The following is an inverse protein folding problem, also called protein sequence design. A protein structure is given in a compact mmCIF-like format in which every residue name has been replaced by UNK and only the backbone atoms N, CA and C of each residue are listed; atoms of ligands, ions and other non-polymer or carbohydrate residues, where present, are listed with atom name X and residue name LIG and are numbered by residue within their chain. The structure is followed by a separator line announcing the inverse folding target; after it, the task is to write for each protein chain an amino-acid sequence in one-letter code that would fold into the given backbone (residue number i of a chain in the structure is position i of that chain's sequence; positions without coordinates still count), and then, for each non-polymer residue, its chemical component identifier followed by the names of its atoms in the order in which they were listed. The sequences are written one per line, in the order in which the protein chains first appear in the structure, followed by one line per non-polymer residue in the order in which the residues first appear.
data_IF_022879287395
#
_entry.id   IF_022879287395
#
_cell.length_a   1.000
_cell.length_b   1.000
_cell.length_c   1.000
_cell.angle_alpha   90.00
_cell.angle_beta   90.00
_cell.angle_gamma   90.00
#
_symmetry.space_group_name_H-M   'P 1'
#
loop_
_entity.id
_entity.type
_entity.pdbx_description
1 polymer ?
#
# COMPACT_ATOMS: atom_id res chain seq x y z
N UNK A 1 0.19 -12.16 52.56
CA UNK A 1 0.64 -12.17 50.78
C UNK A 1 0.63 -11.20 50.34
N UNK A 2 1.17 -10.28 49.98
CA UNK A 2 1.52 -8.65 49.88
C UNK A 2 0.66 -8.35 48.61
N UNK A 3 -0.38 -7.59 48.71
CA UNK A 3 -1.07 -6.56 47.36
C UNK A 3 -0.25 -5.59 46.64
N UNK A 4 0.83 -5.63 47.11
CA UNK A 4 2.34 -5.13 46.21
C UNK A 4 2.66 -5.91 44.78
N UNK A 5 3.02 -6.60 45.07
CA UNK A 5 3.10 -8.22 44.38
C UNK A 5 2.72 -8.57 43.04
N UNK A 6 1.30 -8.18 43.34
CA UNK A 6 -0.08 -8.93 42.77
C UNK A 6 -0.24 -7.51 41.63
N UNK A 7 -0.04 -6.04 42.18
CA UNK A 7 -0.35 -5.12 41.05
C UNK A 7 0.89 -5.06 40.19
N UNK A 8 2.15 -5.57 40.38
CA UNK A 8 3.04 -5.74 39.46
C UNK A 8 3.28 -6.34 38.67
N UNK A 9 2.61 -7.61 38.53
CA UNK A 9 2.57 -8.17 37.59
C UNK A 9 1.28 -8.64 36.85
N UNK A 10 0.29 -7.41 37.45
CA UNK A 10 -0.88 -7.24 36.06
C UNK A 10 -0.67 -5.88 35.42
N UNK A 11 0.98 -5.21 35.37
CA UNK A 11 1.03 -4.47 34.86
C UNK A 11 1.59 -4.35 33.32
N UNK A 12 2.53 -5.81 33.86
CA UNK A 12 3.49 -6.51 32.68
C UNK A 12 2.64 -7.19 31.58
N UNK A 13 1.53 -7.76 32.00
CA UNK A 13 1.02 -8.44 30.77
C UNK A 13 -0.09 -7.71 29.69
N UNK A 14 -0.22 -6.31 29.75
CA UNK A 14 -1.13 -5.77 28.96
C UNK A 14 0.20 -4.71 27.23
N UNK A 15 1.79 -5.26 28.21
CA UNK A 15 2.31 -4.24 26.68
C UNK A 15 2.63 -5.14 26.30
N UNK A 16 2.44 -6.31 25.90
CA UNK A 16 2.83 -7.49 24.83
C UNK A 16 1.65 -7.44 23.86
N UNK A 17 2.39 -7.53 22.96
CA UNK A 17 1.89 -7.72 21.47
C UNK A 17 0.33 -7.46 20.90
N UNK A 18 0.06 -6.01 20.42
CA UNK A 18 -1.08 -6.04 19.40
C UNK A 18 -0.47 -5.74 18.44
N UNK A 19 0.79 -5.58 17.91
CA UNK A 19 1.51 -4.86 16.78
C UNK A 19 1.76 -6.09 16.17
N UNK A 20 2.06 -7.54 15.78
CA UNK A 20 2.62 -8.24 15.23
C UNK A 20 1.07 -9.06 14.34
N UNK A 21 -0.29 -8.51 14.52
CA UNK A 21 -1.01 -9.40 13.74
C UNK A 21 -1.85 -8.81 12.82
N UNK A 22 -1.31 -7.46 12.66
CA UNK A 22 -1.94 -6.68 11.69
C UNK A 22 -0.70 -6.45 10.44
N UNK A 23 0.51 -6.88 10.02
CA UNK A 23 0.97 -7.04 8.86
C UNK A 23 0.61 -8.11 8.36
N UNK A 24 -0.23 -9.36 9.10
CA UNK A 24 -0.02 -10.37 8.33
C UNK A 24 -1.31 -9.87 6.82
N UNK A 25 -2.04 -9.53 7.32
CA UNK A 25 -2.90 -8.86 6.48
C UNK A 25 -3.35 -7.35 5.70
N UNK A 26 -2.33 -6.65 6.40
CA UNK A 26 -2.49 -5.47 5.34
C UNK A 26 -0.53 -5.08 5.38
N UNK A 27 -0.77 -4.19 3.82
CA UNK A 27 0.40 -4.00 3.53
C UNK A 27 0.54 -1.99 4.40
N UNK A 28 1.65 -1.61 4.72
CA UNK A 28 1.82 -0.28 5.16
C UNK A 28 2.57 0.29 4.08
N UNK A 29 2.19 1.39 3.19
CA UNK A 29 3.13 1.57 2.41
C UNK A 29 3.43 3.18 2.35
N UNK A 30 4.58 3.70 2.08
CA UNK A 30 4.64 4.69 2.69
C UNK A 30 5.71 5.11 0.81
N UNK A 31 4.99 6.85 0.69
CA UNK A 31 5.33 6.95 -0.70
C UNK A 31 6.89 7.82 -1.09
N UNK A 32 7.62 7.30 -1.89
CA UNK A 32 8.97 8.24 -2.03
C UNK A 32 9.13 9.22 -2.76
N UNK A 33 8.56 8.63 -4.10
CA UNK A 33 8.65 9.42 -5.59
C UNK A 33 7.25 9.63 -6.37
N UNK A 34 6.95 10.29 -6.73
CA UNK A 34 5.56 10.17 -7.95
C UNK A 34 6.12 11.34 -9.07
N UNK A 35 6.10 10.44 -10.36
CA UNK A 35 6.27 10.86 -12.05
C UNK A 35 5.60 10.61 -12.76
N UNK A 36 4.97 11.36 -14.00
CA UNK A 36 4.11 11.92 -14.70
C UNK A 36 4.53 11.24 -16.09
N UNK A 37 3.95 10.43 -16.91
CA UNK A 37 4.15 10.91 -18.30
C UNK A 37 3.64 11.51 -19.19
N UNK A 38 4.62 12.69 -19.39
CA UNK A 38 4.32 14.02 -20.27
C UNK A 38 3.83 13.49 -21.58
N UNK A 39 3.06 14.65 -22.18
CA UNK A 39 2.57 14.56 -23.97
C UNK A 39 3.50 14.18 -24.45
N UNK A 40 5.03 14.25 -24.78
CA UNK A 40 5.71 14.46 -25.55
C UNK A 40 6.44 12.97 -25.09
N UNK A 41 6.13 12.13 -24.24
CA UNK A 41 6.50 10.21 -24.04
C UNK A 41 6.95 10.90 -22.92
N UNK A 42 7.89 11.78 -22.63
CA UNK A 42 8.55 11.43 -20.96
C UNK A 42 8.03 11.37 -19.71
N UNK A 43 8.94 10.27 -18.61
CA UNK A 43 8.51 10.65 -17.62
C UNK A 43 9.30 11.29 -16.86
N UNK A 44 8.50 12.31 -16.28
CA UNK A 44 9.10 13.41 -15.32
C UNK A 44 8.18 13.27 -13.80
N UNK A 45 10.00 13.57 -13.02
CA UNK A 45 9.34 13.18 -11.96
C UNK A 45 9.37 14.32 -10.81
N UNK A 46 8.73 14.51 -10.43
CA UNK A 46 7.89 15.47 -9.60
C UNK A 46 8.78 16.15 -8.62
N UNK A 47 9.78 17.44 -7.99
CA UNK A 47 10.26 17.69 -7.26
C UNK A 47 9.47 18.45 -6.38
N UNK A 48 9.78 18.00 -5.02
CA UNK A 48 8.66 18.46 -4.31
C UNK A 48 7.24 17.59 -4.15
N UNK A 49 6.91 16.80 -4.26
CA UNK A 49 5.63 16.33 -4.44
C UNK A 49 5.01 16.22 -3.00
N UNK A 50 3.56 16.72 -2.71
CA UNK A 50 3.08 16.51 -1.56
C UNK A 50 2.81 14.90 -0.98
N UNK A 51 2.51 14.06 -1.86
CA UNK A 51 2.42 12.83 -1.68
C UNK A 51 3.61 12.31 -0.44
N UNK A 52 4.77 12.34 -1.17
CA UNK A 52 6.57 11.47 -0.56
C UNK A 52 6.16 11.81 0.81
N UNK A 53 6.23 11.21 1.51
CA UNK A 53 6.23 10.91 3.37
C UNK A 53 4.63 10.68 3.33
N UNK A 54 3.33 10.43 2.48
CA UNK A 54 2.42 9.55 2.92
C UNK A 54 2.71 8.40 2.79
N UNK A 55 1.27 7.86 3.70
CA UNK A 55 1.28 6.45 3.52
C UNK A 55 0.04 6.07 3.43
N UNK A 56 -0.17 4.63 2.84
CA UNK A 56 -1.65 4.20 2.88
C UNK A 56 -1.70 2.60 3.10
N UNK A 57 -2.54 2.34 3.60
CA UNK A 57 -2.47 0.72 3.75
C UNK A 57 -3.23 -0.35 2.60
N UNK A 58 -3.33 -1.17 2.47
CA UNK A 58 -3.54 -2.52 1.33
C UNK A 58 -4.19 -3.45 2.26
N UNK A 59 -5.53 -3.81 2.07
CA UNK A 59 -6.06 -4.30 2.68
C UNK A 59 -5.90 -6.31 2.07
N UNK A 60 -4.81 -7.37 1.97
CA UNK A 60 -3.88 -8.03 1.18
C UNK A 60 -5.68 -8.57 0.85
N UNK A 61 -6.39 -9.24 1.41
CA UNK A 61 -7.25 -9.72 0.98
C UNK A 61 -8.30 -9.63 0.03
N UNK A 62 -8.92 -8.02 0.18
CA UNK A 62 -9.34 -7.86 -0.82
C UNK A 62 -8.92 -6.40 -1.53
N UNK A 63 -7.79 -6.20 -1.65
CA UNK A 63 -7.10 -5.22 -2.66
C UNK A 63 -7.54 -3.69 -2.22
N UNK A 64 -8.30 -3.82 -1.16
CA UNK A 64 -8.82 -2.23 -0.96
C UNK A 64 -7.44 -1.58 -0.16
N UNK A 65 -7.72 0.01 -0.76
CA UNK A 65 -6.56 0.69 -0.49
C UNK A 65 -7.52 1.64 0.96
N UNK A 66 -6.93 1.93 1.70
CA UNK A 66 -7.11 3.31 2.82
C UNK A 66 -5.81 4.38 2.81
N UNK A 67 -6.35 5.42 3.20
CA UNK A 67 -5.68 6.58 3.07
C UNK A 67 -5.98 7.39 1.83
N UNK A 68 -5.55 8.94 2.36
CA UNK A 68 -5.56 10.14 1.66
C UNK A 68 -5.23 10.08 -0.09
N UNK A 69 -4.35 9.44 -0.32
CA UNK A 69 -3.61 8.87 -1.25
C UNK A 69 -4.04 9.36 -2.68
N UNK A 70 -5.41 8.47 -2.16
CA UNK A 70 -5.78 8.54 -3.56
C UNK A 70 -7.71 8.67 -3.79
N UNK A 71 -8.11 9.06 -4.75
CA UNK A 71 -9.49 9.20 -4.69
C UNK A 71 -9.96 7.74 -4.49
N UNK A 72 -11.32 7.36 -4.59
CA UNK A 72 -11.92 6.27 -4.66
C UNK A 72 -11.86 5.52 -5.47
N UNK A 73 -10.84 4.33 -5.54
CA UNK A 73 -10.59 3.78 -7.10
C UNK A 73 -12.18 2.64 -7.39
N UNK A 74 -13.23 2.63 -6.39
CA UNK A 74 -14.20 1.57 -6.85
C UNK A 74 -13.68 0.04 -6.26
N UNK A 75 -14.19 -0.94 -6.76
CA UNK A 75 -13.91 -1.97 -6.53
C UNK A 75 -12.93 -2.74 -6.74
N UNK A 76 -11.66 -3.41 -5.89
CA UNK A 76 -10.50 -3.57 -6.92
C UNK A 76 -11.00 -5.16 -6.60
N UNK A 77 -9.74 -5.56 -7.62
CA UNK A 77 -9.79 -7.26 -7.66
C UNK A 77 -8.05 -7.83 -8.11
N UNK A 78 -7.86 -8.25 -6.32
CA UNK A 78 -6.36 -9.12 -6.36
C UNK A 78 -6.37 -9.81 -7.71
N UNK A 79 -5.74 -9.50 -8.67
CA UNK A 79 -4.84 -10.72 -9.54
C UNK A 79 -3.52 -11.91 -9.26
N UNK A 80 -2.63 -11.29 -8.24
CA UNK A 80 -2.12 -12.02 -7.77
C UNK A 80 -1.95 -11.70 -6.29
N UNK A 81 -2.07 -12.54 -4.89
CA UNK A 81 -1.73 -12.55 -3.76
C UNK A 81 -0.66 -12.49 -3.33
N UNK A 82 0.46 -12.43 -4.21
CA UNK A 82 2.35 -12.16 -4.30
C UNK A 82 2.85 -13.21 -3.15
N UNK A 83 3.88 -13.77 -3.64
CA UNK A 83 4.54 -14.47 -2.73
C UNK A 83 6.14 -14.03 -2.18
N UNK A 84 6.75 -15.31 -2.27
CA UNK A 84 8.68 -14.95 -2.29
C UNK A 84 8.69 -15.39 -3.83
N UNK A 85 7.85 -15.95 -5.02
CA UNK A 85 7.64 -15.73 -5.67
C UNK A 85 7.35 -15.19 -7.01
N UNK A 86 6.19 -14.20 -6.65
CA UNK A 86 5.24 -13.20 -7.40
C UNK A 86 5.26 -11.69 -6.73
N UNK A 87 4.72 -11.00 -7.51
CA UNK A 87 4.02 -9.50 -6.82
C UNK A 87 3.07 -10.05 -6.29
N UNK A 88 2.37 -9.16 -5.25
CA UNK A 88 1.13 -8.83 -4.87
C UNK A 88 0.72 -7.93 -5.71
N UNK A 89 -0.22 -8.06 -6.66
CA UNK A 89 -0.89 -7.02 -7.91
C UNK A 89 -2.36 -7.02 -8.09
N UNK A 90 -2.92 -5.56 -7.70
CA UNK A 90 -4.30 -5.26 -7.40
C UNK A 90 -4.38 -4.34 -8.99
N UNK A 91 -5.72 -4.30 -9.32
CA UNK A 91 -6.26 -3.74 -10.53
C UNK A 91 -7.57 -2.97 -10.12
N UNK A 92 -7.56 -2.15 -10.54
CA UNK A 92 -9.02 -1.37 -10.14
C UNK A 92 -9.35 -0.78 -11.93
N UNK A 93 -10.73 -1.10 -11.74
CA UNK A 93 -11.34 -0.94 -13.76
C UNK A 93 -12.73 0.02 -13.26
N UNK A 94 -12.25 0.92 -14.16
CA UNK A 94 -13.38 2.32 -13.69
C UNK A 94 -13.57 2.75 -14.81
N UNK A 95 -15.02 2.87 -15.65
CA UNK A 95 -15.90 3.04 -16.99
C UNK A 95 -15.05 4.23 -17.65
N UNK A 96 -14.78 4.82 -18.73
CA UNK A 96 -13.87 5.83 -19.35
C UNK A 96 -15.55 6.83 -19.87
N UNK A 97 -15.29 8.09 -19.31
CA UNK A 97 -16.36 8.98 -19.33
C UNK A 97 -16.02 8.98 -21.17
N UNK A 98 -15.69 8.72 -21.86
CA UNK A 98 -15.78 8.64 -23.27
C UNK A 98 -16.09 7.14 -24.00
N UNK A 99 -16.82 6.99 -24.89
CA UNK A 99 -16.76 5.78 -26.00
C UNK A 99 -16.39 4.08 -25.75
N UNK A 100 -17.08 3.93 -24.27
CA UNK A 100 -16.97 2.46 -23.98
C UNK A 100 -15.61 2.00 -23.37
N UNK A 101 -14.74 3.54 -23.41
CA UNK A 101 -13.34 2.85 -22.56
C UNK A 101 -13.48 2.53 -21.46
N UNK A 102 -12.01 2.24 -20.88
CA UNK A 102 -11.77 1.77 -19.82
C UNK A 102 -10.76 2.14 -18.91
N UNK A 103 -10.90 2.69 -17.56
CA UNK A 103 -9.54 3.19 -17.00
C UNK A 103 -9.03 2.19 -16.20
N UNK A 104 -7.69 1.69 -16.22
CA UNK A 104 -7.19 0.91 -15.22
C UNK A 104 -6.32 1.49 -14.65
N UNK A 105 -6.55 1.59 -13.29
CA UNK A 105 -5.34 1.55 -12.07
C UNK A 105 -4.36 0.41 -11.39
N UNK A 106 -3.48 0.51 -11.11
CA UNK A 106 -2.64 -0.55 -11.20
C UNK A 106 -1.63 -0.70 -9.87
N UNK A 107 -2.10 -1.68 -8.62
CA UNK A 107 -1.07 -2.07 -7.81
C UNK A 107 -0.16 -2.93 -8.14
N UNK A 108 1.48 -2.92 -8.12
CA UNK A 108 2.31 -3.93 -7.94
C UNK A 108 3.53 -3.69 -6.73
N UNK A 109 2.75 -4.74 -5.15
CA UNK A 109 3.68 -5.14 -4.44
C UNK A 109 4.83 -6.43 -4.66
N UNK A 110 6.17 -5.98 -4.69
CA UNK A 110 7.16 -6.82 -4.64
C UNK A 110 7.31 -7.17 -3.38
N UNK A 111 6.96 -9.07 -3.88
CA UNK A 111 7.26 -10.16 -2.74
C UNK A 111 8.73 -10.11 -2.29
N UNK A 112 9.12 -9.78 -2.73
CA UNK A 112 10.68 -10.17 -3.14
C UNK A 112 11.67 -9.07 -2.14
N UNK A 113 11.38 -9.18 -0.84
CA UNK A 113 11.93 -7.79 0.15
C UNK A 113 13.16 -8.99 1.07
N UNK A 114 14.47 -8.66 0.95
CA UNK A 114 15.26 -9.48 2.00
C UNK A 114 15.26 -8.91 3.56
N UNK A 115 14.94 -7.43 3.24
CA UNK A 115 14.68 -6.91 4.50
C UNK A 115 13.62 -7.05 4.89
N UNK A 116 12.43 -6.96 4.75
CA UNK A 116 10.65 -6.81 4.88
C UNK A 116 9.97 -5.76 4.29
N UNK A 117 10.94 -4.60 3.50
CA UNK A 117 11.00 -3.58 3.19
C UNK A 117 10.48 -4.25 1.31
N UNK A 118 9.19 -4.14 0.96
CA UNK A 118 8.73 -4.63 -0.19
C UNK A 118 8.20 -3.55 -1.18
N UNK A 119 9.15 -3.45 -1.96
CA UNK A 119 8.98 -2.21 -2.77
C UNK A 119 7.57 -2.31 -3.84
N UNK A 120 6.69 -0.79 -4.07
CA UNK A 120 6.20 -0.67 -4.57
C UNK A 120 5.51 0.32 -5.82
N UNK A 121 4.98 -0.29 -6.73
CA UNK A 121 4.94 0.59 -8.35
C UNK A 121 3.14 1.01 -8.47
N UNK A 122 2.85 1.67 -8.23
CA UNK A 122 1.09 2.07 -8.45
C UNK A 122 1.43 3.18 -9.81
N UNK A 123 0.56 2.89 -10.35
CA UNK A 123 0.17 3.16 -12.12
C UNK A 123 -1.61 3.52 -11.81
N UNK A 124 -1.88 4.96 -11.86
CA UNK A 124 -3.31 5.68 -12.44
C UNK A 124 -2.83 7.22 -13.25
N UNK A 125 -3.50 6.12 -14.45
CA UNK A 125 -3.37 7.23 -15.71
C UNK A 125 -2.09 7.43 -16.00
N UNK A 126 -2.15 8.45 -16.16
CA UNK A 126 -0.56 8.93 -16.47
C UNK A 126 0.47 9.25 -15.02
N UNK A 127 0.30 8.85 -13.87
CA UNK A 127 1.08 9.01 -12.56
C UNK A 127 1.34 7.74 -12.65
N UNK A 128 2.71 7.40 -12.03
CA UNK A 128 3.50 6.63 -11.60
C UNK A 128 3.57 7.25 -9.86
N UNK A 129 3.19 6.61 -9.00
CA UNK A 129 3.94 6.25 -7.50
C UNK A 129 4.82 5.66 -7.00
N UNK A 130 5.35 5.52 -6.62
CA UNK A 130 6.85 4.56 -6.28
C UNK A 130 7.12 4.44 -4.10
N UNK A 131 7.65 3.40 -3.53
CA UNK A 131 7.97 3.69 -2.70
C UNK A 131 7.45 2.04 -2.13
N UNK A 132 7.79 2.03 -0.72
CA UNK A 132 8.14 0.37 0.18
C UNK A 132 6.82 0.38 0.89
N UNK A 133 6.36 -0.73 1.16
CA UNK A 133 5.56 -1.50 2.37
C UNK A 133 6.19 -2.24 2.83
N UNK A 134 5.69 -2.59 4.42
CA UNK A 134 5.43 -3.54 5.61
C UNK A 134 4.84 -4.67 5.09
#
# INVERSE_FOLDING_TARGET
MNMRLLVSFLVCSVLLCKGAFAAEKVYRCEILSDAYIKTNGELAIVQDSPRVGQEFAVIKKTGEVVGDVMDSLGKPKVIASGSKSNAYKVIWTQKAAGQNGVFIDYLSIDGFAKDGKYPFGFFSGALLMTGFCE
#
